data_IF_998899484026
#
_entry.id   IF_998899484026
#
_cell.length_a   1.000
_cell.length_b   1.000
_cell.length_c   1.000
_cell.angle_alpha   90.00
_cell.angle_beta   90.00
_cell.angle_gamma   90.00
#
_symmetry.space_group_name_H-M   'P 1'
#
loop_
_entity.id
_entity.type
_entity.pdbx_description
1 polymer ?
#
# COMPACT_ATOMS: atom_id res chain seq x y z
N UNK A 1 -12.81 -3.39 -14.24
CA UNK A 1 -11.86 -2.39 -13.84
C UNK A 1 -12.78 -1.79 -12.62
N UNK A 2 -12.97 -2.01 -10.93
CA UNK A 2 -13.65 -1.57 -10.21
C UNK A 2 -13.11 0.16 -9.96
N UNK A 3 -14.42 1.03 -9.22
CA UNK A 3 -14.40 2.67 -9.11
C UNK A 3 -12.86 2.56 -8.64
N UNK A 4 -12.50 1.62 -7.29
CA UNK A 4 -11.67 1.87 -6.82
C UNK A 4 -9.93 1.89 -7.44
N UNK A 5 -9.89 1.13 -8.47
CA UNK A 5 -9.13 0.81 -9.27
C UNK A 5 -8.89 2.05 -10.07
N UNK A 6 -9.87 2.86 -10.92
CA UNK A 6 -9.84 3.89 -11.98
C UNK A 6 -9.40 4.60 -10.51
N UNK A 7 -9.95 5.02 -9.41
CA UNK A 7 -9.54 6.08 -8.38
C UNK A 7 -7.81 6.14 -8.08
N UNK A 8 -7.45 4.78 -7.73
CA UNK A 8 -5.98 4.89 -7.62
C UNK A 8 -5.20 5.12 -8.83
N UNK A 9 -5.38 4.85 -10.43
CA UNK A 9 -4.70 5.22 -11.29
C UNK A 9 -4.84 6.51 -11.14
N UNK A 10 -6.01 7.33 -11.24
CA UNK A 10 -5.94 8.86 -11.26
C UNK A 10 -5.32 9.44 -10.20
N UNK A 11 -5.07 9.41 -9.34
CA UNK A 11 -4.06 9.54 -7.69
C UNK A 11 -2.88 9.12 -8.54
N UNK A 12 -2.14 8.46 -9.00
CA UNK A 12 -1.11 8.66 -9.34
C UNK A 12 -0.51 9.38 -10.30
N UNK A 13 -1.34 9.09 -11.25
CA UNK A 13 -1.54 10.78 -12.58
C UNK A 13 -1.15 11.85 -11.76
N UNK A 14 -2.19 11.86 -10.96
CA UNK A 14 -2.18 13.09 -10.11
C UNK A 14 -1.17 13.97 -9.74
N UNK A 15 -0.46 12.54 -9.03
CA UNK A 15 0.96 12.47 -8.61
C UNK A 15 2.10 12.97 -9.16
N UNK A 16 2.22 12.29 -10.28
CA UNK A 16 3.12 12.24 -11.47
C UNK A 16 3.08 13.43 -11.75
N UNK A 17 2.03 14.15 -12.18
CA UNK A 17 1.76 15.31 -12.72
C UNK A 17 2.51 16.65 -11.47
N UNK A 18 2.15 16.40 -10.35
CA UNK A 18 2.34 17.28 -8.97
C UNK A 18 3.81 17.32 -8.92
N UNK A 19 4.57 16.18 -8.81
CA UNK A 19 5.93 16.16 -9.20
C UNK A 19 6.57 16.50 -9.87
N UNK A 20 6.36 16.02 -11.36
CA UNK A 20 6.93 16.45 -12.29
C UNK A 20 6.84 18.09 -12.26
N UNK A 21 5.70 19.04 -12.17
CA UNK A 21 5.37 20.19 -12.28
C UNK A 21 6.38 20.90 -11.09
N UNK A 22 6.45 20.28 -9.97
CA UNK A 22 7.61 20.79 -8.93
C UNK A 22 8.85 20.69 -9.03
N UNK A 23 9.11 19.70 -10.08
CA UNK A 23 10.39 19.69 -10.70
C UNK A 23 10.80 20.26 -11.68
N UNK A 24 10.03 21.11 -12.40
CA UNK A 24 10.14 22.36 -12.86
C UNK A 24 10.60 23.53 -12.24
N UNK A 25 11.53 24.17 -12.85
CA UNK A 25 12.28 25.19 -11.59
C UNK A 25 11.21 26.79 -11.71
N UNK A 26 10.35 26.68 -12.59
CA UNK A 26 10.01 27.64 -12.98
C UNK A 26 8.75 28.68 -12.28
N UNK A 27 8.36 27.46 -11.09
CA UNK A 27 7.57 28.15 -10.39
C UNK A 27 7.09 29.02 -9.26
N UNK A 28 6.51 29.87 -8.72
CA UNK A 28 6.68 30.89 -7.35
C UNK A 28 6.81 29.66 -6.00
N UNK A 29 7.37 30.25 -5.13
CA UNK A 29 7.37 30.04 -3.71
C UNK A 29 5.95 29.03 -3.18
N UNK A 30 4.72 30.17 -3.13
CA UNK A 30 3.58 29.95 -3.05
C UNK A 30 2.91 28.83 -3.70
N UNK A 31 3.36 28.83 -5.18
CA UNK A 31 2.32 27.42 -6.35
C UNK A 31 3.43 26.08 -5.86
N UNK A 32 4.70 26.52 -5.09
CA UNK A 32 5.32 24.76 -5.06
C UNK A 32 4.80 24.79 -3.44
N UNK A 33 4.56 25.63 -2.47
CA UNK A 33 3.76 24.85 -0.81
C UNK A 33 2.15 24.83 -1.33
N UNK A 34 1.90 24.93 -2.03
CA UNK A 34 0.17 24.67 -2.69
C UNK A 34 0.14 23.54 -3.09
N UNK A 35 1.19 23.16 -4.17
CA UNK A 35 1.31 21.99 -5.01
C UNK A 35 2.23 20.93 -3.93
N UNK A 36 3.09 21.23 -2.95
CA UNK A 36 3.53 19.88 -2.08
C UNK A 36 1.78 19.49 -1.23
N UNK A 37 1.50 20.51 -1.04
CA UNK A 37 0.08 20.02 -0.31
C UNK A 37 -0.80 18.97 -1.07
N UNK A 38 -1.19 19.64 -1.98
CA UNK A 38 -1.86 18.64 -2.86
C UNK A 38 -1.30 17.76 -2.96
N UNK A 39 -0.24 17.10 -3.41
CA UNK A 39 0.75 16.25 -3.65
C UNK A 39 0.51 15.35 -2.35
N UNK A 40 0.86 16.01 -0.66
CA UNK A 40 0.36 15.22 -0.24
C UNK A 40 -0.82 14.67 0.39
N UNK A 41 -2.09 15.61 0.38
CA UNK A 41 -3.61 15.05 -0.04
C UNK A 41 -3.44 13.79 -0.62
N UNK A 42 -3.16 14.20 -2.02
CA UNK A 42 -3.36 12.59 -2.96
C UNK A 42 -2.49 11.12 -2.57
N UNK A 43 -1.28 11.79 -1.96
CA UNK A 43 -0.72 10.57 -1.47
C UNK A 43 -0.99 9.80 -0.27
N UNK A 44 -1.98 10.60 0.86
CA UNK A 44 -2.86 10.27 1.66
C UNK A 44 -4.10 9.00 1.27
N UNK A 45 -4.73 10.37 0.26
CA UNK A 45 -5.93 9.27 -0.28
C UNK A 45 -5.50 7.81 -1.01
N UNK A 46 -4.06 7.85 -1.96
CA UNK A 46 -3.61 6.79 -2.31
C UNK A 46 -4.08 5.60 -1.51
N UNK A 47 -2.64 5.89 -0.39
CA UNK A 47 -2.38 5.19 0.91
C UNK A 47 -3.68 4.37 1.37
N UNK A 48 -4.90 5.26 1.66
CA UNK A 48 -6.41 4.71 1.97
C UNK A 48 -6.61 3.51 0.97
N UNK A 49 -6.86 4.29 -0.43
CA UNK A 49 -7.23 3.20 -1.36
C UNK A 49 -6.67 1.98 -1.35
N UNK A 50 -5.62 2.14 -1.43
CA UNK A 50 -4.01 0.80 -1.25
C UNK A 50 -4.59 -0.62 -0.25
N UNK A 51 -5.16 0.35 0.83
CA UNK A 51 -5.48 -0.29 2.36
C UNK A 51 -6.16 -0.92 2.26
N UNK A 52 -7.72 -0.44 1.43
CA UNK A 52 -8.85 -0.93 0.98
C UNK A 52 -8.59 -2.08 -0.02
N UNK A 53 -8.19 -2.12 -0.73
CA UNK A 53 -7.73 -3.19 -1.66
C UNK A 53 -6.86 -4.36 -0.94
N UNK A 54 -5.65 -4.29 0.13
CA UNK A 54 -5.27 -5.27 0.50
C UNK A 54 -6.09 -6.05 1.61
N UNK A 55 -7.13 -4.96 2.28
CA UNK A 55 -8.07 -5.43 2.71
C UNK A 55 -9.23 -6.27 2.28
N UNK A 56 -10.09 -6.03 1.33
CA UNK A 56 -10.58 -6.88 0.53
C UNK A 56 -9.80 -8.13 -0.20
N UNK A 57 -8.57 -8.60 -0.34
CA UNK A 57 -7.58 -9.18 -1.11
C UNK A 57 -7.55 -10.29 0.41
N UNK A 58 -7.12 -10.03 1.24
CA UNK A 58 -7.29 -10.60 2.74
C UNK A 58 -8.67 -11.19 3.46
N UNK A 59 -9.58 -10.23 2.99
CA UNK A 59 -10.93 -11.20 3.14
C UNK A 59 -10.97 -12.07 2.08
N UNK A 60 -11.17 -11.85 1.02
CA UNK A 60 -11.42 -13.49 -0.41
C UNK A 60 -10.13 -14.28 0.02
N UNK A 61 -8.84 -14.11 0.55
CA UNK A 61 -8.04 -15.29 0.46
C UNK A 61 -8.58 -15.79 1.75
N UNK A 62 -9.17 -15.08 2.93
CA UNK A 62 -9.79 -16.06 4.46
C UNK A 62 -10.77 -16.52 3.82
N UNK A 63 -11.71 -15.96 2.76
CA UNK A 63 -13.03 -16.78 2.38
C UNK A 63 -12.42 -18.08 1.45
N UNK A 64 -11.70 -17.96 0.83
CA UNK A 64 -10.82 -18.86 0.03
C UNK A 64 -10.63 -20.22 1.09
N UNK A 65 -9.55 -20.32 1.75
CA UNK A 65 -8.99 -20.54 2.97
C UNK A 65 -10.54 -21.75 4.13
N UNK A 66 -11.54 -20.80 4.19
CA UNK A 66 -12.30 -21.74 5.41
C UNK A 66 -12.84 -22.10 4.60
N UNK A 67 -13.56 -22.15 2.99
CA UNK A 67 -14.35 -22.41 1.52
C UNK A 67 -13.04 -24.02 1.76
N UNK A 68 -11.53 -24.10 2.01
CA UNK A 68 -11.20 -25.17 1.93
C UNK A 68 -11.22 -26.22 3.08
N UNK A 69 -11.71 -25.66 4.53
CA UNK A 69 -11.59 -26.19 5.63
C UNK A 69 -12.39 -27.84 5.43
N UNK A 70 -13.12 -27.97 4.34
CA UNK A 70 -13.67 -29.31 4.33
C UNK A 70 -13.06 -30.54 4.02
N UNK A 71 -11.66 -29.50 3.49
CA UNK A 71 -10.39 -31.23 3.21
C UNK A 71 -9.27 -30.55 3.73
N UNK A 72 -8.76 -31.38 4.78
CA UNK A 72 -7.73 -31.41 5.02
C UNK A 72 -6.37 -31.02 3.91
N UNK A 73 -5.72 -30.07 4.31
CA UNK A 73 -4.30 -29.63 2.84
C UNK A 73 -3.55 -29.16 4.72
N UNK A 74 -2.22 -29.32 3.61
CA UNK A 74 -1.17 -29.49 4.75
C UNK A 74 -0.20 -28.03 5.19
N UNK A 75 -0.07 -27.98 6.69
CA UNK A 75 0.12 -27.04 6.96
C UNK A 75 1.28 -26.01 6.08
N UNK A 76 0.90 -24.49 6.20
CA UNK A 76 1.61 -23.88 5.48
C UNK A 76 3.10 -23.97 6.07
N UNK A 77 4.17 -24.04 5.57
CA UNK A 77 5.97 -23.91 5.78
C UNK A 77 5.95 -22.24 5.98
N UNK A 78 5.40 -21.56 7.09
CA UNK A 78 5.94 -20.64 7.03
C UNK A 78 7.57 -20.35 7.68
N UNK A 79 8.22 -20.79 6.77
CA UNK A 79 9.66 -20.37 6.78
C UNK A 79 9.94 -18.98 6.94
N UNK A 80 9.28 -18.22 6.38
CA UNK A 80 9.55 -16.62 6.20
C UNK A 80 8.96 -15.87 7.50
N UNK A 81 8.47 -15.86 8.21
CA UNK A 81 8.19 -15.17 9.43
C UNK A 81 9.04 -15.42 10.72
N UNK A 82 9.84 -16.63 10.88
CA UNK A 82 10.50 -16.66 12.15
C UNK A 82 12.16 -16.66 11.91
N UNK A 83 12.60 -16.23 11.27
CA UNK A 83 14.10 -15.82 10.70
C UNK A 83 14.29 -14.59 11.58
N UNK A 84 13.51 -13.40 11.08
CA UNK A 84 13.27 -11.91 12.06
C UNK A 84 13.28 -12.03 13.62
N UNK A 85 12.38 -12.92 13.77
CA UNK A 85 11.97 -12.83 15.28
C UNK A 85 12.94 -13.62 16.42
N UNK A 86 14.00 -14.57 16.08
CA UNK A 86 14.33 -14.97 17.15
C UNK A 86 15.85 -14.42 16.66
N UNK A 87 16.50 -13.40 16.13
CA UNK A 87 17.56 -12.98 16.03
C UNK A 87 17.77 -11.19 17.11
N UNK A 88 16.43 -10.88 17.46
CA UNK A 88 16.30 -9.73 18.94
C UNK A 88 16.27 -10.61 20.44
N UNK A 89 16.33 -11.90 20.25
CA UNK A 89 15.56 -12.30 21.57
C UNK A 89 16.46 -13.76 21.92
N UNK A 90 17.72 -13.69 22.11
CA UNK A 90 18.74 -14.70 22.58
C UNK A 90 20.07 -14.48 22.16
N UNK A 91 20.62 -13.83 23.02
CA UNK A 91 22.54 -14.45 23.39
C UNK A 91 23.19 -13.45 24.30
N UNK A 92 22.63 -13.47 25.49
CA UNK A 92 23.88 -12.29 26.24
C UNK A 92 25.12 -13.51 26.30
N UNK A 93 26.28 -12.69 26.29
CA UNK A 93 28.06 -13.20 26.78
C UNK A 93 27.73 -13.13 28.01
#
# INVERSE_FOLDING_TARGET
MDDLDRKIELLKESLTAAWSSLATFSSPPVDKSEMRAQAKRCSEELKRCLLIVEARQTREHAKALSAYEGRALPKPHLRFLLAEAVKDAGGRG
#
